data_IF_860520413853
#
_entry.id   IF_860520413853
#
_cell.length_a   1.000
_cell.length_b   1.000
_cell.length_c   1.000
_cell.angle_alpha   90.00
_cell.angle_beta   90.00
_cell.angle_gamma   90.00
#
_symmetry.space_group_name_H-M   'P 1'
#
loop_
_entity.id
_entity.type
_entity.pdbx_description
1 polymer ?
#
# COMPACT_ATOMS: atom_id res chain seq x y z
N UNK A 1 -5.59 -23.24 -16.58
CA UNK A 1 -4.74 -22.86 -16.03
C UNK A 1 -4.45 -21.41 -16.42
N UNK A 2 -5.53 -20.63 -15.77
CA UNK A 2 -5.26 -19.02 -15.98
C UNK A 2 -4.13 -18.83 -15.83
N UNK A 3 -3.32 -18.25 -17.29
CA UNK A 3 -2.66 -17.59 -16.69
C UNK A 3 -3.55 -15.77 -17.76
N UNK A 4 -4.08 -15.16 -17.02
CA UNK A 4 -4.54 -14.36 -17.63
C UNK A 4 -3.17 -13.14 -17.85
N UNK A 5 -2.78 -12.91 -18.90
CA UNK A 5 -2.20 -11.93 -19.57
C UNK A 5 -2.79 -10.73 -19.55
N UNK A 6 -3.32 -10.50 -18.44
CA UNK A 6 -4.06 -8.70 -18.25
C UNK A 6 -2.98 -7.69 -17.51
N UNK A 7 -2.52 -6.88 -18.69
CA UNK A 7 -1.82 -5.78 -18.54
C UNK A 7 -2.75 -5.50 -17.27
N UNK A 8 -1.77 -4.92 -15.99
CA UNK A 8 -2.38 -4.52 -15.05
C UNK A 8 -2.37 -3.03 -15.02
N UNK A 9 -3.41 -1.87 -15.52
CA UNK A 9 -3.88 -0.84 -15.48
C UNK A 9 -3.79 0.07 -14.88
N UNK A 10 -2.75 0.74 -14.77
CA UNK A 10 -2.67 1.72 -13.39
C UNK A 10 -3.34 2.90 -13.54
N UNK A 11 -3.66 3.52 -12.88
CA UNK A 11 -4.10 5.37 -12.74
C UNK A 11 -2.79 6.10 -12.27
N UNK A 12 -2.23 7.25 -12.62
CA UNK A 12 -1.44 7.63 -11.67
C UNK A 12 -2.36 9.07 -11.07
N UNK A 13 -1.75 9.63 -9.67
CA UNK A 13 -1.91 10.89 -9.20
C UNK A 13 -1.26 11.67 -9.16
N UNK A 14 -1.31 12.67 -9.63
CA UNK A 14 -0.47 13.52 -9.91
C UNK A 14 -1.19 14.40 -8.50
N UNK A 15 -0.03 15.43 -8.00
CA UNK A 15 0.18 16.38 -6.92
C UNK A 15 1.18 17.16 -6.95
N UNK A 16 1.01 18.50 -6.83
CA UNK A 16 2.13 19.50 -6.35
C UNK A 16 3.86 18.63 -5.72
N UNK A 17 3.07 17.73 -4.79
CA UNK A 17 4.36 17.30 -3.96
C UNK A 17 4.66 16.03 -4.71
N UNK A 18 4.00 14.90 -5.01
CA UNK A 18 4.58 13.78 -5.52
C UNK A 18 3.89 12.97 -6.07
N UNK A 19 3.49 12.56 -7.32
CA UNK A 19 3.11 11.71 -8.17
C UNK A 19 2.36 10.12 -7.19
N UNK A 20 1.34 9.87 -7.09
CA UNK A 20 1.05 8.64 -6.65
C UNK A 20 0.58 7.60 -7.59
N UNK A 21 0.40 6.17 -7.15
CA UNK A 21 -0.01 4.98 -7.90
C UNK A 21 -0.40 4.11 -6.74
N UNK A 22 -1.20 3.21 -6.78
CA UNK A 22 -1.49 1.77 -5.86
C UNK A 22 -1.60 0.33 -6.96
N UNK A 23 -0.42 -0.44 -6.40
CA UNK A 23 -0.48 -1.76 -7.17
C UNK A 23 -0.79 -2.93 -6.54
N UNK A 24 -1.20 -4.01 -6.52
CA UNK A 24 -1.94 -5.12 -5.84
C UNK A 24 -0.64 -6.21 -6.92
N UNK A 25 0.19 -6.73 -5.81
CA UNK A 25 1.28 -7.62 -5.96
C UNK A 25 0.68 -9.06 -6.55
N UNK A 26 2.13 -9.85 -6.88
CA UNK A 26 0.91 -11.14 -7.08
C UNK A 26 1.17 -12.24 -5.77
N UNK A 27 1.25 -11.57 -4.69
CA UNK A 27 1.45 -11.96 -3.81
C UNK A 27 0.07 -11.82 -3.00
N UNK A 28 -0.95 -10.61 -3.72
CA UNK A 28 -2.37 -10.14 -3.43
C UNK A 28 -1.68 -8.82 -2.70
N UNK A 29 -0.03 -8.07 -2.23
CA UNK A 29 -0.39 -7.31 -1.00
C UNK A 29 -0.68 -6.22 -1.83
N UNK A 30 -1.45 -5.12 -1.16
CA UNK A 30 -1.34 -3.73 -2.31
C UNK A 30 -0.42 -2.68 -1.32
N UNK A 31 0.21 -2.34 -2.65
CA UNK A 31 1.51 -1.42 -2.40
C UNK A 31 1.00 0.05 -3.22
N UNK A 32 0.97 1.12 -2.23
CA UNK A 32 0.99 1.99 -2.56
C UNK A 32 2.38 2.90 -3.28
N UNK A 33 2.44 3.42 -4.15
CA UNK A 33 3.69 4.26 -4.53
C UNK A 33 3.69 5.16 -4.50
N UNK A 34 5.02 6.15 -4.54
CA UNK A 34 5.11 7.43 -5.05
C UNK A 34 6.22 7.91 -5.85
N UNK A 35 6.30 8.63 -6.78
CA UNK A 35 7.03 8.82 -7.58
C UNK A 35 8.47 10.30 -6.58
N UNK A 36 9.44 9.34 -6.42
CA UNK A 36 10.43 10.40 -5.30
C UNK A 36 10.93 11.43 -6.10
N UNK A 37 11.13 12.84 -5.43
CA UNK A 37 11.99 14.15 -6.26
C UNK A 37 13.52 14.11 -5.32
N UNK A 38 14.19 13.10 -5.30
CA UNK A 38 15.65 12.89 -5.48
C UNK A 38 15.72 13.48 -3.73
N UNK A 39 15.23 14.56 -3.22
CA UNK A 39 15.73 15.24 -2.30
C UNK A 39 16.27 14.48 -0.66
N UNK A 40 15.72 13.36 -0.18
CA UNK A 40 15.94 12.46 0.53
C UNK A 40 16.44 11.04 -0.14
N UNK A 41 16.41 10.68 -1.24
CA UNK A 41 16.47 9.48 -1.57
C UNK A 41 17.96 8.99 -2.88
N UNK A 42 18.43 10.69 -2.75
CA UNK A 42 19.19 10.53 -4.00
C UNK A 42 18.53 9.79 -5.68
N UNK A 43 17.76 9.69 -5.32
CA UNK A 43 17.01 8.72 -6.43
C UNK A 43 15.93 9.39 -7.18
N UNK A 44 15.65 10.73 -7.75
CA UNK A 44 14.89 11.16 -8.26
C UNK A 44 13.94 10.48 -9.55
N UNK A 45 12.91 10.55 -9.54
CA UNK A 45 11.89 10.17 -10.42
C UNK A 45 11.84 8.78 -10.04
N UNK A 46 12.20 7.95 -9.43
CA UNK A 46 11.95 6.43 -9.08
C UNK A 46 10.76 6.65 -7.85
N UNK A 47 10.22 5.23 -8.55
CA UNK A 47 8.76 4.61 -8.11
C UNK A 47 9.35 3.85 -6.58
N UNK A 48 8.73 4.63 -5.07
CA UNK A 48 8.98 4.05 -4.29
C UNK A 48 7.77 3.52 -3.54
N UNK A 49 7.76 1.91 -3.22
CA UNK A 49 6.52 1.46 -2.60
C UNK A 49 5.92 1.75 -1.36
N UNK A 50 5.50 2.89 -1.37
CA UNK A 50 5.62 3.82 0.01
C UNK A 50 4.61 4.61 0.28
N UNK A 51 3.31 4.68 0.32
CA UNK A 51 2.22 5.84 1.35
C UNK A 51 2.30 4.98 2.46
N UNK A 52 2.98 5.13 3.84
CA UNK A 52 2.52 4.32 4.74
C UNK A 52 0.99 4.67 5.77
N UNK A 53 1.36 6.15 5.96
CA UNK A 53 0.40 6.88 6.75
C UNK A 53 1.25 8.40 6.73
N UNK A 54 0.05 9.04 7.18
CA UNK A 54 0.33 10.26 7.92
C UNK A 54 0.73 10.29 9.37
N UNK A 55 1.60 10.64 10.20
CA UNK A 55 1.57 10.63 11.52
C UNK A 55 2.13 12.15 12.16
N UNK A 56 2.21 12.73 13.16
CA UNK A 56 2.90 13.90 13.68
C UNK A 56 4.37 14.50 13.32
N UNK A 57 4.72 15.37 13.17
CA UNK A 57 6.45 15.72 12.64
C UNK A 57 7.01 15.55 13.72
N UNK A 58 8.46 14.91 14.37
CA UNK A 58 8.96 14.82 15.84
C UNK A 58 9.88 15.54 15.88
N UNK A 59 9.33 16.67 15.28
CA UNK A 59 10.15 18.23 15.27
C UNK A 59 8.90 19.39 15.32
N UNK A 60 8.27 19.49 14.61
CA UNK A 60 7.55 20.31 14.21
C UNK A 60 6.08 20.02 14.78
N UNK A 61 5.43 20.45 15.99
CA UNK A 61 4.07 19.72 16.44
C UNK A 61 2.98 19.94 15.16
N UNK A 62 2.72 20.98 14.74
CA UNK A 62 2.25 21.15 13.59
C UNK A 62 1.71 20.90 12.07
N UNK A 63 3.03 20.03 11.91
CA UNK A 63 3.27 19.33 10.75
C UNK A 63 2.85 18.00 10.69
N UNK A 64 2.44 17.20 9.74
CA UNK A 64 2.47 16.26 9.46
C UNK A 64 3.37 15.75 8.42
N UNK A 65 3.99 14.38 8.91
CA UNK A 65 4.65 13.67 7.87
C UNK A 65 4.34 12.33 7.23
N UNK A 66 4.90 11.96 6.26
CA UNK A 66 4.53 10.74 6.10
C UNK A 66 5.67 9.71 6.48
N UNK A 67 4.94 8.50 7.09
CA UNK A 67 5.65 7.52 8.22
C UNK A 67 6.16 6.83 6.66
N UNK A 68 7.85 6.50 7.11
CA UNK A 68 8.20 4.85 6.52
C UNK A 68 8.13 3.81 7.22
N UNK A 69 7.46 2.47 6.53
CA UNK A 69 7.65 1.63 7.60
C UNK A 69 9.32 0.70 7.12
N UNK A 70 9.35 0.57 8.45
CA UNK A 70 11.39 0.40 8.46
C UNK A 70 11.80 -1.54 8.17
N UNK A 71 11.37 -2.12 6.94
CA UNK A 71 11.74 -3.58 6.36
C UNK A 71 12.25 -3.18 5.62
N UNK A 72 13.56 -4.14 5.67
CA UNK A 72 14.88 -4.29 4.92
C UNK A 72 14.82 -5.35 4.41
N UNK A 73 13.65 -6.30 4.08
CA UNK A 73 13.49 -7.89 3.70
C UNK A 73 13.77 -8.45 2.74
N UNK A 74 14.56 -7.66 1.34
CA UNK A 74 15.27 -7.91 0.35
C UNK A 74 15.76 -9.15 0.15
N UNK A 75 16.11 -10.19 -0.72
CA UNK A 75 16.93 -10.99 -0.65
C UNK A 75 18.23 -11.14 -0.92
N UNK A 76 18.89 -11.78 -0.32
CA UNK A 76 20.30 -11.55 -0.51
C UNK A 76 20.73 -11.33 -2.67
N UNK A 77 20.36 -12.03 -2.89
CA UNK A 77 20.41 -12.29 -4.40
C UNK A 77 20.45 -10.60 -5.10
N UNK A 78 19.02 -10.16 -4.90
CA UNK A 78 18.92 -8.75 -4.90
C UNK A 78 19.57 -7.81 -4.20
N UNK A 79 19.82 -7.99 -3.08
CA UNK A 79 20.72 -6.90 -2.19
C UNK A 79 22.79 -6.89 -3.23
N UNK A 80 23.02 -8.26 -3.74
CA UNK A 80 24.39 -7.91 -4.43
C UNK A 80 23.80 -7.63 -5.76
N UNK A 81 23.19 -7.67 -6.47
CA UNK A 81 22.64 -7.03 -7.28
C UNK A 81 22.78 -5.57 -7.31
N UNK A 82 22.00 -5.12 -6.83
CA UNK A 82 22.33 -4.06 -6.42
C UNK A 82 23.49 -3.00 -6.52
N UNK A 83 24.41 -3.88 -5.20
CA UNK A 83 25.41 -3.26 -4.65
C UNK A 83 26.84 -3.46 -5.96
N UNK A 84 26.34 -4.41 -7.06
CA UNK A 84 27.15 -4.57 -8.26
C UNK A 84 26.99 -3.45 -9.26
N UNK A 85 26.14 -2.86 -9.04
CA UNK A 85 25.75 -2.31 -10.15
C UNK A 85 25.62 -0.40 -9.28
N UNK A 86 25.48 -0.10 -8.29
CA UNK A 86 25.67 0.77 -7.68
C UNK A 86 26.54 1.46 -6.40
N UNK A 87 27.60 0.17 -6.27
CA UNK A 87 28.84 0.53 -5.53
C UNK A 87 28.05 -0.05 -4.54
N UNK A 88 29.09 -0.61 -3.03
CA UNK A 88 28.34 -0.71 -1.39
C UNK A 88 28.85 0.55 -1.08
N UNK A 89 27.90 1.27 -1.31
CA UNK A 89 27.81 3.04 -0.60
C UNK A 89 26.31 3.13 -0.20
N UNK A 90 26.28 4.72 0.11
CA UNK A 90 25.42 4.91 0.22
C UNK A 90 24.04 5.05 -0.33
N UNK A 91 24.22 4.98 -1.60
CA UNK A 91 23.25 5.15 -2.62
C UNK A 91 22.71 3.69 -2.75
N UNK A 92 23.59 2.50 -3.04
CA UNK A 92 22.41 1.62 -2.97
C UNK A 92 22.02 0.77 -1.39
N UNK A 93 22.45 1.15 -0.22
CA UNK A 93 21.89 1.22 1.29
C UNK A 93 20.60 2.23 0.97
N UNK A 94 20.50 3.23 0.31
CA UNK A 94 19.27 3.93 0.78
C UNK A 94 18.69 3.33 -0.53
N UNK A 95 18.51 2.83 -1.31
CA UNK A 95 18.22 2.48 -2.88
C UNK A 95 17.21 1.11 -1.60
N UNK A 96 18.27 0.52 -1.32
CA UNK A 96 17.88 -1.06 -0.40
C UNK A 96 16.60 -0.52 0.82
N UNK A 97 16.98 -0.07 1.65
CA UNK A 97 16.52 0.81 2.58
C UNK A 97 14.74 0.88 1.98
N UNK A 98 14.70 1.20 0.89
CA UNK A 98 13.29 1.83 0.93
C UNK A 98 12.48 0.95 -0.27
N UNK A 99 12.47 -0.26 -0.27
CA UNK A 99 11.84 -1.23 -1.45
C UNK A 99 11.03 -2.28 -0.25
N UNK A 100 11.43 -1.94 0.60
CA UNK A 100 10.32 -3.21 1.87
C UNK A 100 10.87 -4.52 1.36
N UNK A 101 10.43 -4.92 0.24
CA UNK A 101 10.79 -6.29 0.04
C UNK A 101 10.73 -6.52 -1.39
N UNK A 102 11.05 -7.78 -1.68
CA UNK A 102 11.72 -8.22 -3.40
C UNK A 102 10.29 -8.37 -4.19
N UNK A 103 9.29 -7.95 -3.84
CA UNK A 103 8.15 -7.90 -4.67
C UNK A 103 7.65 -5.97 -5.10
N UNK A 104 8.04 -5.69 -4.02
CA UNK A 104 7.80 -4.19 -4.28
C UNK A 104 9.09 -3.73 -4.66
N UNK A 105 9.89 -4.37 -4.99
CA UNK A 105 11.29 -3.77 -5.60
C UNK A 105 11.19 -4.27 -7.01
N UNK A 106 10.05 -5.28 -6.91
CA UNK A 106 9.98 -5.49 -8.91
C UNK A 106 8.95 -5.09 -9.45
N UNK A 107 7.59 -4.51 -8.67
CA UNK A 107 7.14 -3.58 -9.14
C UNK A 107 7.91 -2.29 -9.54
N UNK A 108 8.34 -1.74 -8.35
CA UNK A 108 9.19 -0.39 -8.71
C UNK A 108 10.02 -0.78 -10.37
N UNK A 109 10.77 -1.76 -10.16
CA UNK A 109 11.38 -1.36 -11.46
C UNK A 109 10.45 -2.16 -12.51
N UNK A 110 9.34 -2.36 -12.64
CA UNK A 110 8.03 -2.31 -13.66
C UNK A 110 7.27 -1.32 -13.46
N UNK A 111 7.80 -0.38 -12.56
CA UNK A 111 7.03 0.90 -13.25
C UNK A 111 8.35 2.29 -13.86
N UNK A 112 9.33 1.41 -13.79
CA UNK A 112 10.31 2.24 -14.79
C UNK A 112 11.20 3.63 -14.08
N UNK A 113 11.25 4.32 -14.57
CA UNK A 113 11.75 5.46 -14.68
C UNK A 113 12.83 5.81 -13.15
N UNK A 114 13.66 7.32 -13.05
CA UNK A 114 14.72 7.42 -12.22
C UNK A 114 15.61 6.17 -12.05
N UNK A 115 16.00 6.04 -11.11
CA UNK A 115 17.56 4.26 -11.20
C UNK A 115 17.32 3.49 -12.30
N UNK A 116 15.76 2.89 -12.56
CA UNK A 116 15.78 2.04 -13.53
C UNK A 116 15.99 2.75 -14.89
N UNK A 117 15.83 3.85 -15.33
CA UNK A 117 16.11 4.28 -16.56
C UNK A 117 17.91 4.89 -16.86
N UNK A 118 17.75 5.22 -15.38
CA UNK A 118 19.66 5.57 -15.34
C UNK A 118 20.74 4.15 -15.58
N UNK A 119 20.23 3.27 -14.96
CA UNK A 119 21.13 2.52 -14.72
C UNK A 119 20.16 1.04 -15.47
N UNK A 120 20.17 1.00 -16.99
CA UNK A 120 19.55 0.08 -17.62
C UNK A 120 19.37 -1.60 -17.06
N UNK A 121 21.12 -1.67 -17.07
CA UNK A 121 21.57 -2.75 -16.87
C UNK A 121 21.04 -3.57 -15.86
N UNK A 122 21.13 -2.47 -14.11
CA UNK A 122 20.91 -2.46 -13.39
C UNK A 122 18.85 -3.31 -13.01
N UNK A 123 18.13 -2.76 -14.14
CA UNK A 123 16.96 -3.20 -14.49
C UNK A 123 16.86 -4.47 -14.94
N UNK A 124 17.57 -4.82 -15.94
CA UNK A 124 17.63 -6.33 -16.62
C UNK A 124 17.76 -7.10 -16.00
N UNK A 125 18.79 -6.90 -15.01
CA UNK A 125 19.15 -7.60 -13.80
C UNK A 125 18.83 -8.00 -12.95
N UNK A 126 17.84 -6.89 -12.01
CA UNK A 126 16.86 -7.29 -11.37
C UNK A 126 15.76 -7.82 -11.96
N UNK A 127 15.10 -7.67 -13.40
CA UNK A 127 13.84 -8.10 -13.91
C UNK A 127 14.59 -9.87 -13.99
N UNK A 128 15.32 -10.38 -14.31
CA UNK A 128 16.19 -11.77 -14.55
C UNK A 128 16.29 -12.68 -13.44
N UNK A 129 17.01 -11.82 -12.11
CA UNK A 129 16.98 -12.85 -10.85
C UNK A 129 15.98 -13.67 -10.36
N UNK A 130 16.09 -14.71 -9.60
CA UNK A 130 15.48 -15.83 -9.04
C UNK A 130 14.20 -15.16 -8.24
N UNK A 131 14.93 -14.30 -7.28
CA UNK A 131 14.03 -13.58 -6.19
C UNK A 131 12.87 -12.63 -6.39
N UNK A 132 12.72 -11.94 -7.94
CA UNK A 132 12.14 -10.96 -8.41
C UNK A 132 10.87 -11.29 -9.43
N UNK A 133 11.58 -11.98 -9.85
CA UNK A 133 11.33 -12.68 -11.56
C UNK A 133 9.87 -12.71 -11.48
N UNK A 134 9.42 -13.74 -10.42
CA UNK A 134 7.70 -14.14 -10.53
C UNK A 134 6.68 -12.66 -10.15
N UNK A 135 7.42 -11.78 -9.62
CA UNK A 135 6.84 -10.56 -9.16
C UNK A 135 6.90 -9.34 -10.44
N UNK A 136 8.25 -9.67 -11.43
CA UNK A 136 8.05 -8.50 -11.88
C UNK A 136 5.84 -8.55 -13.10
N UNK A 137 5.17 -6.85 -13.24
CA UNK A 137 4.44 -7.22 -13.75
C UNK A 137 4.91 -6.10 -15.33
N UNK A 138 3.75 -6.60 -16.02
CA UNK A 138 3.49 -5.86 -17.54
C UNK A 138 2.37 -4.58 -16.67
N UNK A 139 3.16 -3.24 -16.95
CA UNK A 139 1.92 -2.51 -16.00
C UNK A 139 1.54 -1.36 -17.10
N UNK A 140 0.68 -0.70 -17.19
CA UNK A 140 0.08 -0.24 -18.64
C UNK A 140 -0.50 1.27 -17.64
N UNK A 141 -0.10 2.26 -18.02
CA UNK A 141 -0.88 3.55 -17.55
C UNK A 141 -2.07 3.94 -18.24
N UNK A 142 -3.13 3.55 -17.59
CA UNK A 142 -4.44 3.68 -18.19
C UNK A 142 -4.66 5.51 -18.03
N UNK A 143 -4.36 6.08 -16.97
CA UNK A 143 -4.72 7.39 -17.16
C UNK A 143 -4.02 7.98 -15.93
N UNK A 144 -4.26 9.38 -16.08
CA UNK A 144 -3.21 10.66 -15.51
C UNK A 144 -4.30 11.20 -14.92
N UNK A 145 -4.28 11.90 -13.37
CA UNK A 145 -5.22 12.34 -13.05
C UNK A 145 -4.81 13.46 -12.20
N UNK A 146 -5.02 14.38 -12.06
CA UNK A 146 -4.52 15.48 -11.20
C UNK A 146 -5.43 15.08 -9.62
N UNK A 147 -4.86 15.05 -8.69
CA UNK A 147 -5.32 15.26 -7.47
C UNK A 147 -5.91 16.44 -7.13
N UNK A 148 -7.05 16.06 -6.45
CA UNK A 148 -8.05 17.66 -6.20
C UNK A 148 -7.66 17.17 -4.83
N UNK A 149 -6.75 18.77 -4.18
CA UNK A 149 -6.42 19.59 -3.01
C UNK A 149 -7.29 20.38 -2.77
N UNK A 150 -7.62 20.20 -1.43
CA UNK A 150 -9.02 21.39 -0.86
C UNK A 150 -7.84 22.76 -0.85
N UNK A 151 -8.02 23.79 -1.40
CA UNK A 151 -7.36 24.90 -1.07
C UNK A 151 -6.59 25.35 0.23
N UNK A 152 -6.23 25.46 1.03
CA UNK A 152 -5.18 25.56 2.10
C UNK A 152 -5.57 26.98 2.31
N UNK A 153 -6.29 27.23 3.54
CA UNK A 153 -6.62 28.10 4.54
C UNK A 153 -5.44 28.76 5.52
N UNK A 154 -5.57 29.44 5.97
CA UNK A 154 -4.23 30.00 7.23
C UNK A 154 -5.08 29.35 8.50
N UNK A 155 -4.37 28.47 9.15
CA UNK A 155 -4.73 27.85 10.41
C UNK A 155 -4.18 27.12 10.77
N UNK A 156 -4.30 26.07 12.28
CA UNK A 156 -4.43 24.52 12.52
C UNK A 156 -5.86 24.07 12.17
N UNK A 157 -5.95 22.82 11.77
CA UNK A 157 -7.36 22.55 11.53
C UNK A 157 -7.06 20.20 11.88
N UNK A 158 -8.49 20.26 11.96
CA UNK A 158 -8.60 18.75 12.81
C UNK A 158 -7.91 17.58 11.90
N UNK A 159 -7.23 16.67 11.96
CA UNK A 159 -6.71 15.85 10.85
C UNK A 159 -6.90 14.45 11.42
N UNK A 160 -7.71 13.53 10.45
CA UNK A 160 -8.02 12.14 11.14
C UNK A 160 -7.58 11.51 10.14
N UNK A 161 -6.36 11.07 10.37
CA UNK A 161 -6.02 10.68 9.46
C UNK A 161 -5.55 8.43 9.55
N UNK A 162 -5.14 7.87 8.91
CA UNK A 162 -4.78 6.27 9.85
C UNK A 162 -4.47 5.90 10.85
N UNK A 163 -3.55 6.76 11.06
CA UNK A 163 -2.76 6.54 12.27
C UNK A 163 -2.81 7.65 13.52
N UNK A 164 -2.59 8.44 13.06
CA UNK A 164 -2.86 10.07 13.58
C UNK A 164 -4.03 10.96 13.95
N UNK A 165 -4.61 11.53 15.10
CA UNK A 165 -5.78 12.32 14.89
C UNK A 165 -5.26 13.30 15.78
N UNK A 166 -5.27 14.90 15.14
CA UNK A 166 -5.10 15.45 16.04
C UNK A 166 -4.71 17.02 15.27
N UNK A 167 -4.33 18.06 15.70
CA UNK A 167 -4.13 18.99 14.84
C UNK A 167 -2.92 19.44 14.26
N UNK A 168 -3.30 19.83 12.70
CA UNK A 168 -2.29 20.46 12.12
C UNK A 168 -2.30 21.62 10.77
N UNK A 169 -1.30 22.45 10.24
CA UNK A 169 -1.47 23.31 9.68
C UNK A 169 -2.41 22.86 8.04
N UNK A 170 -3.50 23.15 7.75
CA UNK A 170 -4.55 23.47 6.85
C UNK A 170 -3.84 22.50 5.93
N UNK A 171 -3.09 23.26 4.96
CA UNK A 171 -2.16 22.89 3.64
C UNK A 171 -1.41 21.46 3.74
N UNK A 172 -1.19 20.94 5.13
CA UNK A 172 -0.98 19.80 5.36
C UNK A 172 -2.04 19.10 5.77
N UNK A 173 -2.75 18.88 6.11
CA UNK A 173 -4.03 18.28 6.38
C UNK A 173 -4.59 18.04 4.87
N UNK A 174 -4.81 19.10 4.39
CA UNK A 174 -5.67 19.08 3.02
C UNK A 174 -4.65 17.91 1.75
N UNK A 175 -3.64 17.87 1.53
CA UNK A 175 -2.50 17.03 1.02
C UNK A 175 -2.65 15.36 1.41
N UNK A 176 -2.57 15.33 2.99
CA UNK A 176 -2.45 14.09 3.79
C UNK A 176 -3.77 12.87 3.50
N UNK A 177 -5.30 14.14 3.38
CA UNK A 177 -6.61 13.75 3.63
C UNK A 177 -6.65 13.28 1.80
N UNK A 178 -5.81 14.24 1.18
CA UNK A 178 -6.08 13.66 -0.19
C UNK A 178 -5.03 12.28 -0.76
N UNK A 179 -3.91 12.44 0.16
CA UNK A 179 -3.37 11.45 -0.65
C UNK A 179 -4.06 10.24 0.29
N UNK A 180 -3.89 9.95 1.37
CA UNK A 180 -4.56 8.84 1.98
C UNK A 180 -6.21 8.44 1.63
N UNK A 181 -6.60 9.26 0.44
CA UNK A 181 -8.13 9.11 -0.05
C UNK A 181 -8.10 8.51 -1.43
N UNK A 182 -6.97 9.01 -2.08
CA UNK A 182 -6.32 8.44 -3.41
C UNK A 182 -6.45 6.90 -3.44
N UNK A 183 -5.14 6.36 -2.42
CA UNK A 183 -4.30 5.27 -1.74
C UNK A 183 -5.67 4.00 -1.57
N UNK A 184 -6.87 4.73 -0.64
CA UNK A 184 -7.83 3.88 0.04
C UNK A 184 -8.57 3.80 -1.37
N UNK A 185 -9.22 4.83 -2.13
CA UNK A 185 -10.03 4.47 -3.24
C UNK A 185 -9.44 3.47 -4.37
N UNK A 186 -8.19 3.76 -4.57
CA UNK A 186 -7.55 2.71 -5.26
C UNK A 186 -7.21 1.08 -4.66
N UNK A 187 -7.14 0.92 -3.77
CA UNK A 187 -6.93 -0.25 -2.83
C UNK A 187 -7.83 -0.68 -2.73
N UNK A 188 -9.03 -0.07 -2.82
CA UNK A 188 -10.32 -0.88 -2.14
C UNK A 188 -11.23 -1.59 -4.09
N UNK A 189 -10.29 -1.15 -4.88
CA UNK A 189 -10.19 -2.59 -6.04
C UNK A 189 -10.09 -3.54 -6.14
N UNK A 190 -8.86 -3.61 -5.35
CA UNK A 190 -8.39 -5.30 -5.30
C UNK A 190 -8.67 -5.74 -4.27
N UNK A 191 -8.59 -7.38 -4.49
CA UNK A 191 -9.06 -8.66 -3.67
C UNK A 191 -7.96 -8.80 -2.46
N UNK A 192 -7.77 -7.84 -1.84
CA UNK A 192 -6.26 -8.58 -0.65
C UNK A 192 -6.97 -8.11 0.57
N UNK A 193 -5.79 -9.35 1.11
CA UNK A 193 -6.21 -9.17 3.10
C UNK A 193 -5.20 -8.26 3.22
N UNK A 194 -4.05 -7.81 2.79
CA UNK A 194 -2.60 -7.24 3.36
C UNK A 194 -2.50 -5.51 2.24
N UNK A 195 -2.78 -4.83 3.05
CA UNK A 195 -2.59 -3.18 2.53
C UNK A 195 -1.03 -2.70 3.25
N UNK A 196 -0.37 -2.47 2.53
CA UNK A 196 1.08 -1.91 3.34
C UNK A 196 0.71 -0.47 4.05
N UNK A 197 -0.11 0.55 3.24
CA UNK A 197 -1.13 1.59 4.60
C UNK A 197 -1.55 1.10 5.46
N UNK A 198 -2.58 0.21 5.44
CA UNK A 198 -3.04 0.06 6.57
C UNK A 198 -2.51 -0.72 7.94
N UNK A 199 -1.46 -1.97 7.48
CA UNK A 199 -0.42 -2.63 8.21
C UNK A 199 0.57 -1.85 8.95
N UNK A 200 0.79 -0.56 7.82
CA UNK A 200 1.79 0.17 8.74
C UNK A 200 3.19 -0.30 8.59
N UNK A 201 3.39 -1.49 8.12
CA UNK A 201 4.24 -2.15 7.31
C UNK A 201 4.32 -2.94 6.67
N UNK A 202 5.47 -3.49 5.70
CA UNK A 202 5.72 -4.02 4.80
C UNK A 202 5.40 -5.57 5.32
N UNK A 203 5.22 -6.27 4.45
CA UNK A 203 5.45 -7.94 4.72
C UNK A 203 6.91 -8.51 4.47
N UNK A 204 7.36 -9.21 5.12
CA UNK A 204 8.76 -9.58 4.47
C UNK A 204 8.69 -10.68 3.24
N UNK A 205 9.64 -10.65 2.81
CA UNK A 205 9.83 -11.39 1.47
C UNK A 205 9.41 -12.60 1.58
N UNK A 206 9.35 -13.54 3.00
CA UNK A 206 9.19 -14.86 3.16
C UNK A 206 7.85 -14.43 3.64
N UNK A 207 7.08 -14.01 4.05
CA UNK A 207 5.39 -13.61 4.14
C UNK A 207 4.66 -13.88 3.30
N UNK A 208 5.42 -13.49 1.60
CA UNK A 208 4.76 -13.28 0.58
C UNK A 208 3.48 -14.24 0.11
N UNK A 209 4.25 -15.05 0.21
CA UNK A 209 3.60 -16.69 -0.41
C UNK A 209 2.47 -16.83 0.70
N UNK A 210 2.57 -17.13 2.00
CA UNK A 210 1.49 -17.19 2.72
C UNK A 210 0.40 -15.87 2.60
N UNK A 211 0.80 -14.93 2.43
CA UNK A 211 -0.45 -14.00 2.15
C UNK A 211 -0.94 -14.19 1.03
N UNK A 212 -0.24 -14.38 -0.14
CA UNK A 212 -1.04 -15.37 -1.31
C UNK A 212 -1.97 -16.25 -1.01
N UNK A 213 -1.94 -17.06 -0.31
CA UNK A 213 -2.30 -18.27 0.10
C UNK A 213 -3.93 -17.93 0.60
N UNK A 214 -3.38 -17.11 1.25
CA UNK A 214 -4.49 -16.39 2.50
C UNK A 214 -5.65 -15.48 1.02
N UNK A 215 -5.19 -14.53 0.64
CA UNK A 215 -6.10 -13.62 -0.04
C UNK A 215 -6.91 -14.69 -1.35
N UNK A 216 -6.01 -16.08 -1.46
CA UNK A 216 -6.99 -16.18 -2.74
C UNK A 216 -8.18 -17.58 -2.12
N UNK A 217 -8.08 -17.67 -1.10
CA UNK A 217 -9.26 -18.31 -0.07
C UNK A 217 -9.84 -17.04 0.27
N UNK A 218 -9.48 -16.05 0.67
CA UNK A 218 -10.74 -14.63 0.18
C UNK A 218 -11.32 -14.67 -0.96
N UNK A 219 -10.79 -14.38 -1.98
CA UNK A 219 -11.12 -14.15 -3.25
C UNK A 219 -12.18 -15.30 -3.42
N UNK A 220 -11.95 -16.89 -3.43
CA UNK A 220 -12.60 -18.13 -3.60
C UNK A 220 -14.36 -17.80 -2.99
N UNK A 221 -13.97 -17.43 -1.49
CA UNK A 221 -15.05 -17.55 -0.28
C UNK A 221 -16.03 -15.90 -0.95
N UNK A 222 -15.69 -14.98 -1.63
CA UNK A 222 -16.28 -13.50 -2.06
C UNK A 222 -16.76 -14.14 -3.00
N UNK A 223 -16.33 -14.43 -4.46
CA UNK A 223 -17.16 -14.91 -5.18
C UNK A 223 -17.65 -16.32 -4.87
N UNK A 224 -17.72 -16.74 -4.05
CA UNK A 224 -19.22 -17.64 -3.80
C UNK A 224 -20.60 -16.68 -3.66
N UNK A 225 -19.92 -16.12 -2.25
CA UNK A 225 -20.97 -15.06 -1.53
C UNK A 225 -21.96 -14.31 -2.39
N UNK A 226 -21.10 -13.94 -3.37
CA UNK A 226 -21.63 -13.18 -4.54
C UNK A 226 -22.62 -13.77 -5.65
N UNK A 227 -22.08 -15.00 -5.61
CA UNK A 227 -23.03 -16.33 -6.34
C UNK A 227 -24.68 -16.55 -5.98
N UNK A 228 -24.40 -16.79 -4.58
CA UNK A 228 -25.22 -17.12 -3.55
C UNK A 228 -25.87 -15.49 -3.66
N UNK A 229 -25.78 -14.79 -3.25
CA UNK A 229 -26.63 -13.48 -3.09
C UNK A 229 -27.51 -13.08 -4.49
N UNK A 230 -26.88 -13.43 -5.76
CA UNK A 230 -27.37 -13.38 -7.18
C UNK A 230 -28.61 -14.55 -7.21
N UNK A 231 -28.57 -15.68 -6.52
CA UNK A 231 -29.24 -16.71 -7.03
C UNK A 231 -30.43 -16.73 -5.94
N UNK A 232 -30.58 -15.27 -4.93
CA UNK A 232 -31.53 -15.24 -3.87
C UNK A 232 -31.26 -16.01 -2.84
N UNK A 233 -30.18 -17.13 -2.75
CA UNK A 233 -30.06 -18.22 -1.25
C UNK A 233 -29.55 -17.58 -0.60
N UNK A 234 -28.86 -16.26 -0.39
CA UNK A 234 -28.81 -15.88 0.66
C UNK A 234 -29.72 -14.94 1.76
N UNK A 235 -30.14 -15.68 2.57
CA UNK A 235 -30.81 -15.14 3.52
C UNK A 235 -30.22 -14.57 4.62
N UNK A 236 -30.02 -12.92 4.30
CA UNK A 236 -29.83 -12.17 5.86
C UNK A 236 -29.91 -12.87 6.80
N UNK A 237 -28.66 -13.24 7.75
CA UNK A 237 -29.16 -13.61 9.40
C UNK A 237 -29.07 -12.36 9.54
N UNK A 238 -29.93 -11.72 10.53
CA UNK A 238 -30.67 -10.38 11.03
C UNK A 238 -29.52 -10.48 12.18
N UNK A 239 -28.79 -9.48 12.37
CA UNK A 239 -27.69 -8.86 12.95
C UNK A 239 -28.66 -9.65 14.51
N UNK A 240 -27.52 -10.63 15.32
CA UNK A 240 -28.08 -11.35 16.40
C UNK A 240 -27.55 -9.84 17.65
N UNK A 241 -29.15 -9.83 18.19
CA UNK A 241 -29.25 -9.23 18.85
C UNK A 241 -28.06 -9.17 19.84
N UNK A 242 -27.52 -7.90 20.58
CA UNK A 242 -25.95 -7.99 21.28
C UNK A 242 -26.81 -8.78 22.71
N UNK A 243 -25.98 -9.54 22.96
CA UNK A 243 -26.75 -10.36 24.46
C UNK A 243 -27.11 -9.63 25.37
N UNK A 244 -28.12 -9.87 26.07
CA UNK A 244 -29.01 -9.00 27.23
C UNK A 244 -27.82 -9.31 28.01
N UNK A 245 -27.37 -8.26 28.65
CA UNK A 245 -26.59 -8.49 30.14
C UNK A 245 -27.88 -8.73 30.83
N UNK A 246 -27.45 -9.95 32.29
CA UNK A 246 -28.39 -10.79 32.89
C UNK A 246 -28.43 -10.03 34.11
N UNK A 247 -29.67 -8.66 33.65
CA UNK A 247 -30.02 -8.20 35.58
C UNK A 247 -31.51 -7.90 35.25
N UNK A 248 -32.26 -8.94 34.31
CA UNK A 248 -33.86 -8.85 34.67
C UNK A 248 -34.20 -10.01 34.51
N UNK A 249 -33.85 -10.97 35.41
CA UNK A 249 -34.45 -11.84 36.38
C UNK A 249 -34.36 -12.15 37.72
N UNK A 250 -34.95 -11.18 38.43
CA UNK A 250 -35.96 -11.44 39.51
C UNK A 250 -36.82 -10.20 39.90
N UNK A 251 -38.02 -11.39 39.21
CA UNK A 251 -39.56 -10.87 39.57
C UNK A 251 -40.24 -12.33 40.11
N UNK A 252 -40.47 -12.07 41.53
CA UNK A 252 -40.60 -13.55 41.82
C UNK A 252 -41.87 -14.36 41.30
N UNK A 253 -42.00 -15.05 41.84
CA UNK A 253 -43.76 -16.06 41.93
C UNK A 253 -43.50 -16.83 43.10
N UNK A 254 -44.15 -16.38 44.39
CA UNK A 254 -44.64 -16.90 45.48
C UNK A 254 -45.54 -18.30 45.45
N UNK A 255 -45.60 -18.91 45.21
CA UNK A 255 -46.51 -20.52 45.59
C UNK A 255 -47.05 -20.81 46.82
N UNK A 256 -48.23 -20.39 47.14
CA UNK A 256 -49.11 -21.39 48.52
C UNK A 256 -49.26 -22.57 48.56
#
# INVERSE_FOLDING_TARGET
MYRLSSQADITIYENPARDLTAVQGNSSVVYPFYKSSGNNSKSDQTWFPWMGYFDKHPKNPNELYMVKPDVKSLSAETKAIIRQHLGTNEVSENLISRMGNDEALAISCSLGGGVWATYPKLREDIMMASATKDYIKMLHVEAVKEMQVPPAQKGLTPFIGKRYEGEAFDSHVGMATAMEGVVARQAAKFVSTYSVQDKGKFPKTQELESIAQLSHGKSIRDNYIAKLDKLGLFQKIPPTMPPKTGDDLKGGMQLK
#
